data_IF_140942038193
#
_entry.id   IF_140942038193
#
_cell.length_a   1.000
_cell.length_b   1.000
_cell.length_c   1.000
_cell.angle_alpha   90.00
_cell.angle_beta   90.00
_cell.angle_gamma   90.00
#
_symmetry.space_group_name_H-M   'P 1'
#
loop_
_entity.id
_entity.type
_entity.pdbx_description
1 polymer ?
#
# COMPACT_ATOMS: atom_id res chain seq x y z
N UNK A 1 -50.88 27.03 -14.08
CA UNK A 1 -49.32 27.62 -14.83
C UNK A 1 -48.50 27.43 -13.42
N UNK A 2 -47.43 26.35 -13.51
CA UNK A 2 -46.66 26.37 -11.97
C UNK A 2 -45.25 25.86 -12.65
N UNK A 3 -44.42 26.98 -12.45
CA UNK A 3 -43.04 26.90 -12.08
C UNK A 3 -42.07 26.99 -11.21
N UNK A 4 -42.17 25.49 -11.10
CA UNK A 4 -40.85 25.23 -10.04
C UNK A 4 -39.58 24.87 -10.65
N UNK A 5 -38.75 25.88 -10.55
CA UNK A 5 -37.61 25.48 -10.90
C UNK A 5 -36.36 26.12 -10.09
N UNK A 6 -36.12 25.35 -9.05
CA UNK A 6 -35.09 25.59 -7.63
C UNK A 6 -34.03 25.14 -9.02
N UNK A 7 -33.19 26.82 -9.08
CA UNK A 7 -31.57 26.35 -9.57
C UNK A 7 -30.38 26.02 -9.04
N UNK A 8 -29.78 25.07 -9.56
CA UNK A 8 -28.33 24.64 -9.11
C UNK A 8 -27.53 25.84 -8.47
N UNK A 9 -27.12 25.49 -6.82
CA UNK A 9 -26.33 26.29 -6.45
C UNK A 9 -25.07 24.85 -6.82
N UNK A 10 -24.51 25.67 -7.90
CA UNK A 10 -22.94 25.31 -8.46
C UNK A 10 -21.78 25.93 -7.62
N UNK A 11 -21.13 24.25 -6.42
CA UNK A 11 -20.02 24.97 -5.88
C UNK A 11 -19.16 25.36 -6.63
N UNK A 12 -18.87 26.90 -6.29
CA UNK A 12 -17.69 27.54 -6.89
C UNK A 12 -16.16 26.62 -6.37
N UNK A 13 -16.15 26.20 -5.58
CA UNK A 13 -14.73 25.44 -4.64
C UNK A 13 -14.96 23.84 -4.86
N UNK A 14 -13.94 22.69 -5.50
CA UNK A 14 -14.52 21.78 -5.72
C UNK A 14 -13.72 20.93 -4.30
N UNK A 15 -12.93 21.13 -3.75
CA UNK A 15 -12.73 20.74 -1.99
C UNK A 15 -14.04 20.48 -0.90
N UNK A 16 -14.46 21.94 -1.07
CA UNK A 16 -15.62 22.27 -0.37
C UNK A 16 -17.10 21.05 -0.54
N UNK A 17 -16.52 20.11 -1.20
CA UNK A 17 -17.70 18.57 -1.21
C UNK A 17 -17.13 17.52 -0.29
N UNK A 18 -16.31 17.79 0.40
CA UNK A 18 -15.35 16.96 0.74
C UNK A 18 -15.66 17.04 2.28
N UNK A 19 -16.28 18.49 2.73
CA UNK A 19 -16.24 19.20 3.63
C UNK A 19 -18.27 18.69 4.87
N UNK A 20 -17.74 18.19 5.87
CA UNK A 20 -18.76 17.73 6.70
C UNK A 20 -19.57 19.42 7.17
N UNK A 21 -20.84 19.13 6.81
CA UNK A 21 -21.67 20.90 6.50
C UNK A 21 -22.12 20.91 8.08
N UNK A 22 -21.79 20.19 9.33
CA UNK A 22 -22.09 20.29 10.61
C UNK A 22 -21.51 20.77 10.96
N UNK A 23 -19.83 19.79 10.99
CA UNK A 23 -18.96 20.07 11.88
C UNK A 23 -17.87 21.20 11.19
N UNK A 24 -17.94 21.46 10.15
CA UNK A 24 -17.30 22.42 9.30
C UNK A 24 -15.70 21.41 8.93
N UNK A 25 -15.54 20.31 9.96
CA UNK A 25 -14.22 19.43 9.70
C UNK A 25 -14.25 18.86 8.49
N UNK A 26 -12.88 18.23 7.77
CA UNK A 26 -12.78 16.80 6.91
C UNK A 26 -13.45 15.64 7.79
N UNK A 27 -14.30 15.04 6.99
CA UNK A 27 -14.43 13.16 6.83
C UNK A 27 -12.78 13.06 6.46
N UNK A 28 -12.61 11.56 6.87
CA UNK A 28 -11.51 10.53 6.67
C UNK A 28 -11.90 10.71 4.79
N UNK A 29 -11.20 10.75 3.84
CA UNK A 29 -10.92 10.75 2.50
C UNK A 29 -10.84 9.30 2.13
N UNK A 30 -11.91 8.78 1.70
CA UNK A 30 -11.95 7.56 0.75
C UNK A 30 -10.52 7.56 -0.15
N UNK A 31 -10.13 6.01 -0.69
CA UNK A 31 -9.25 5.76 -1.62
C UNK A 31 -9.61 6.60 -3.28
N UNK A 32 -11.24 6.41 -3.51
CA UNK A 32 -11.50 6.91 -4.78
C UNK A 32 -11.45 8.74 -4.89
N UNK A 33 -12.29 9.14 -3.06
CA UNK A 33 -12.20 10.91 -2.95
C UNK A 33 -10.93 11.52 -2.79
N UNK A 34 -9.89 10.68 -2.64
CA UNK A 34 -8.25 11.13 -2.68
C UNK A 34 -8.27 11.85 -4.41
N UNK A 35 -8.35 10.29 -5.04
CA UNK A 35 -7.85 10.85 -6.18
C UNK A 35 -9.01 11.28 -7.41
N UNK A 36 -10.04 11.61 -6.71
CA UNK A 36 -10.60 12.48 -7.88
C UNK A 36 -10.11 14.05 -6.96
N UNK A 37 -9.81 14.24 -5.80
CA UNK A 37 -8.74 15.52 -5.52
C UNK A 37 -7.83 15.32 -6.65
N UNK A 38 -6.87 14.32 -6.49
CA UNK A 38 -5.64 14.01 -7.53
C UNK A 38 -5.80 14.34 -9.00
N UNK A 39 -6.85 13.62 -9.30
CA UNK A 39 -7.45 13.98 -10.71
C UNK A 39 -7.79 15.17 -11.37
N UNK A 40 -8.40 15.62 -10.19
CA UNK A 40 -8.72 17.34 -10.73
C UNK A 40 -7.78 18.03 -10.90
N UNK A 41 -6.28 17.86 -9.77
CA UNK A 41 -5.00 19.18 -9.52
C UNK A 41 -4.35 18.50 -10.31
N UNK A 42 -3.94 17.35 -11.01
CA UNK A 42 -2.78 16.82 -11.79
C UNK A 42 -3.72 16.68 -13.23
N UNK A 43 -4.02 17.73 -13.39
CA UNK A 43 -4.84 18.16 -14.78
C UNK A 43 -3.55 17.88 -16.54
N UNK A 44 -2.79 17.52 -16.39
CA UNK A 44 -1.60 17.00 -17.14
C UNK A 44 -1.18 15.83 -17.46
N UNK A 45 -1.67 15.13 -15.95
CA UNK A 45 -1.77 13.82 -15.69
C UNK A 45 -0.32 13.48 -16.25
N UNK A 46 0.90 14.23 -15.47
CA UNK A 46 2.51 14.23 -15.54
C UNK A 46 2.88 13.54 -14.34
N UNK A 47 1.71 13.16 -13.06
CA UNK A 47 2.20 12.19 -12.10
C UNK A 47 2.60 13.60 -10.97
N UNK A 48 2.23 14.60 -10.73
CA UNK A 48 3.00 16.15 -10.51
C UNK A 48 1.99 16.81 -10.15
N UNK A 49 1.53 17.84 -8.61
CA UNK A 49 0.87 18.78 -8.87
C UNK A 49 1.39 20.23 -8.56
N UNK A 50 1.96 20.93 -9.51
CA UNK A 50 3.43 21.89 -10.00
C UNK A 50 2.65 22.65 -10.57
N UNK A 51 3.40 23.77 -10.40
CA UNK A 51 2.97 25.32 -11.25
C UNK A 51 1.54 25.81 -10.65
N UNK A 52 0.81 26.13 -11.93
CA UNK A 52 -0.51 26.19 -11.81
C UNK A 52 -1.66 25.72 -11.41
N UNK A 53 -1.32 24.00 -11.31
CA UNK A 53 -1.86 23.17 -10.37
C UNK A 53 -2.30 23.34 -9.13
N UNK A 54 -0.90 23.53 -9.03
CA UNK A 54 -0.50 23.59 -7.22
C UNK A 54 -1.02 25.40 -6.39
N UNK A 55 -0.77 26.18 -7.86
CA UNK A 55 -1.55 27.43 -7.06
C UNK A 55 -3.21 27.31 -7.23
N UNK A 56 -3.90 26.63 -7.96
CA UNK A 56 -5.24 26.32 -8.14
C UNK A 56 -5.79 25.40 -6.90
N UNK A 57 -4.62 24.58 -6.40
CA UNK A 57 -5.43 24.16 -5.39
C UNK A 57 -5.18 24.68 -4.08
N UNK A 58 -4.20 24.98 -4.04
CA UNK A 58 -3.77 26.26 -2.76
C UNK A 58 -5.27 27.07 -2.44
N UNK A 59 -5.40 27.52 -3.60
CA UNK A 59 -6.63 28.69 -3.80
C UNK A 59 -8.27 28.12 -3.09
N UNK A 60 -8.24 26.69 -3.24
CA UNK A 60 -9.52 25.87 -2.87
C UNK A 60 -9.18 25.23 -1.50
N UNK A 61 -7.85 24.59 -1.46
CA UNK A 61 -7.92 24.09 0.07
C UNK A 61 -8.41 25.35 1.22
N UNK A 62 -7.81 26.52 0.87
CA UNK A 62 -7.78 27.54 1.47
C UNK A 62 -9.12 27.93 1.65
N UNK A 63 -9.75 28.14 0.86
CA UNK A 63 -10.96 28.78 0.43
C UNK A 63 -11.80 27.79 1.05
N UNK A 64 -11.62 26.55 0.88
CA UNK A 64 -12.52 25.70 1.84
C UNK A 64 -12.43 25.67 3.60
N UNK A 65 -11.58 25.55 3.60
CA UNK A 65 -10.83 26.13 5.65
C UNK A 65 -11.71 27.26 5.96
N UNK A 66 -11.90 28.76 5.47
CA UNK A 66 -11.81 29.59 5.40
C UNK A 66 -13.93 30.42 5.49
N UNK A 67 -14.40 29.65 6.71
CA UNK A 67 -15.98 29.71 6.60
C UNK A 67 -16.72 31.73 6.55
N UNK A 68 -15.67 32.42 5.83
CA UNK A 68 -16.56 34.03 6.01
C UNK A 68 -17.20 33.89 4.61
N UNK A 69 -18.15 35.21 4.29
CA UNK A 69 -19.23 35.29 3.36
C UNK A 69 -18.20 36.13 2.32
N UNK A 70 -16.57 36.60 2.33
CA UNK A 70 -16.10 36.78 1.04
C UNK A 70 -15.73 36.06 0.44
N UNK A 71 -16.48 36.59 -1.13
CA UNK A 71 -16.15 35.55 -1.80
C UNK A 71 -15.06 35.10 -2.43
N UNK A 72 -14.98 34.47 -3.37
CA UNK A 72 -13.12 33.97 -4.55
C UNK A 72 -12.60 35.04 -4.29
N UNK A 73 -12.67 36.13 -4.02
CA UNK A 73 -11.30 37.57 -4.33
C UNK A 73 -10.63 37.00 -2.78
N UNK A 74 -10.52 36.63 -2.28
CA UNK A 74 -9.65 36.56 -1.03
C UNK A 74 -8.00 36.33 -0.78
N UNK A 75 -8.20 35.67 -1.39
CA UNK A 75 -6.69 35.33 -2.23
C UNK A 75 -5.49 35.84 -2.79
N UNK A 76 -5.23 37.17 -2.58
CA UNK A 76 -4.44 37.92 -2.93
C UNK A 76 -2.81 37.02 -3.87
N UNK A 77 -2.44 37.11 -4.85
CA UNK A 77 -0.96 36.43 -5.35
C UNK A 77 -0.11 36.60 -4.62
N UNK A 78 0.04 37.51 -4.13
CA UNK A 78 1.02 37.88 -2.80
C UNK A 78 0.83 37.37 -1.34
N UNK A 79 -0.25 36.80 -1.05
CA UNK A 79 -0.76 35.73 0.14
C UNK A 79 -0.33 34.56 -0.66
N UNK A 80 -0.77 33.94 -1.89
CA UNK A 80 -0.66 32.72 -2.37
C UNK A 80 0.83 32.10 -2.27
N UNK A 81 1.92 33.56 -3.27
CA UNK A 81 3.00 32.75 -3.14
C UNK A 81 3.64 32.56 -1.47
N UNK A 82 3.41 33.41 -0.62
CA UNK A 82 4.10 33.13 0.94
C UNK A 82 3.58 31.81 1.42
N UNK A 83 2.39 31.12 0.72
CA UNK A 83 1.74 30.09 0.92
C UNK A 83 2.14 29.35 1.02
N UNK A 84 2.10 29.10 -0.73
CA UNK A 84 3.18 28.07 -1.77
C UNK A 84 4.32 27.71 -0.68
N UNK A 85 5.19 29.18 -0.65
CA UNK A 85 6.80 29.19 -0.22
C UNK A 85 6.48 27.94 1.33
N UNK A 86 5.14 28.58 1.99
CA UNK A 86 5.23 27.57 3.28
C UNK A 86 4.94 26.13 3.52
N UNK A 87 4.25 25.81 2.52
CA UNK A 87 3.34 24.46 2.04
C UNK A 87 4.25 23.74 1.64
N UNK A 88 4.81 23.77 0.03
CA UNK A 88 6.18 23.29 0.08
C UNK A 88 7.06 23.35 0.65
N UNK A 89 7.60 24.00 1.97
CA UNK A 89 8.48 24.00 3.13
C UNK A 89 8.29 22.75 3.87
N UNK A 90 6.83 23.11 3.99
CA UNK A 90 6.29 21.68 5.12
C UNK A 90 6.30 20.59 4.17
N UNK A 91 6.08 19.84 3.35
CA UNK A 91 5.69 18.74 2.43
C UNK A 91 6.29 18.62 1.36
N UNK A 92 6.81 19.61 0.79
CA UNK A 92 8.06 18.79 -0.51
C UNK A 92 8.92 18.18 0.31
N UNK A 93 9.29 17.07 0.69
CA UNK A 93 10.11 16.55 0.90
C UNK A 93 11.25 16.14 0.07
N UNK A 94 11.25 16.26 -1.17
CA UNK A 94 12.56 15.81 -1.80
C UNK A 94 13.16 17.42 -2.68
N UNK A 95 12.31 18.43 -2.43
CA UNK A 95 12.98 19.74 -2.96
C UNK A 95 12.52 20.00 -4.71
N UNK A 96 11.63 19.48 -5.01
CA UNK A 96 11.65 19.72 -6.33
C UNK A 96 10.94 21.22 -7.16
N UNK A 97 10.41 20.90 -5.72
CA UNK A 97 8.65 22.55 -5.96
C UNK A 97 7.73 21.27 -6.73
N UNK A 98 7.70 20.27 -6.80
CA UNK A 98 5.94 19.55 -7.09
C UNK A 98 5.66 18.88 -5.89
N UNK A 99 4.22 18.13 -5.89
CA UNK A 99 3.92 17.73 -4.88
C UNK A 99 3.54 16.59 -5.68
N UNK A 100 3.83 15.37 -4.85
CA UNK A 100 3.77 13.90 -5.45
C UNK A 100 2.64 13.55 -4.61
N UNK A 101 2.32 12.57 -5.16
CA UNK A 101 0.84 11.42 -4.11
C UNK A 101 1.03 11.46 -3.15
N UNK A 102 2.39 10.70 -2.54
CA UNK A 102 2.95 10.36 -1.28
C UNK A 102 2.72 12.11 -0.46
N UNK A 103 2.94 12.92 -1.14
CA UNK A 103 2.66 14.10 -0.16
C UNK A 103 1.31 14.50 0.15
N UNK A 104 0.54 14.88 -0.78
CA UNK A 104 -0.51 14.80 -0.67
C UNK A 104 -1.16 13.79 0.02
N UNK A 105 -1.14 12.75 -0.03
CA UNK A 105 -1.61 12.04 1.41
C UNK A 105 -1.02 12.05 2.71
N UNK A 106 -0.45 13.30 3.00
CA UNK A 106 0.20 13.87 4.17
C UNK A 106 -0.88 15.36 4.49
N UNK A 107 -1.37 15.93 3.40
CA UNK A 107 -2.15 17.04 3.52
C UNK A 107 -3.01 16.97 3.69
N UNK A 108 -4.01 15.56 3.26
CA UNK A 108 -5.14 15.36 3.42
C UNK A 108 -5.59 14.25 4.53
N UNK A 109 -6.30 14.32 5.27
CA UNK A 109 -6.88 13.36 6.43
C UNK A 109 -7.91 12.38 5.33
N UNK A 110 -7.08 10.82 5.29
CA UNK A 110 -7.24 9.67 4.62
C UNK A 110 -7.70 8.91 5.70
N UNK A 111 -8.33 7.91 4.84
CA UNK A 111 -8.59 6.61 5.70
C UNK A 111 -7.32 5.80 6.05
N UNK A 112 -7.04 5.43 7.34
CA UNK A 112 -6.01 4.87 7.96
C UNK A 112 -5.19 3.44 6.67
N UNK A 113 -6.82 2.74 6.23
CA UNK A 113 -5.93 1.66 5.47
C UNK A 113 -5.42 2.16 4.33
N UNK A 114 -5.82 3.04 3.67
CA UNK A 114 -5.22 3.93 2.02
C UNK A 114 -4.20 4.84 2.89
N UNK A 115 -4.07 5.55 3.64
CA UNK A 115 -2.60 5.81 4.38
C UNK A 115 -1.62 4.96 4.19
N UNK A 116 -1.43 3.76 4.76
CA UNK A 116 -0.87 3.10 4.47
C UNK A 116 0.13 2.67 3.81
N UNK A 117 -0.26 2.86 2.26
CA UNK A 117 0.13 2.88 0.81
C UNK A 117 1.08 4.46 0.68
N UNK A 118 1.09 5.26 2.09
CA UNK A 118 2.04 6.24 1.75
C UNK A 118 2.75 6.70 2.60
N UNK A 119 2.76 6.03 3.91
CA UNK A 119 3.41 6.03 4.98
C UNK A 119 5.00 5.42 4.77
N UNK A 120 5.97 6.52 4.03
CA UNK A 120 7.45 6.54 4.27
C UNK A 120 8.04 6.32 5.83
N UNK A 121 7.54 6.30 6.85
CA UNK A 121 8.29 6.44 8.11
C UNK A 121 7.72 5.37 9.20
N UNK A 122 6.77 4.08 7.83
CA UNK A 122 6.02 2.70 8.31
C UNK A 122 6.47 1.69 7.59
N UNK A 123 7.18 1.66 6.97
CA UNK A 123 7.23 0.77 6.47
C UNK A 123 7.11 -0.74 7.11
N UNK A 124 5.92 -1.59 6.08
CA UNK A 124 5.40 -2.87 6.59
C UNK A 124 6.49 -3.69 7.07
N UNK A 125 6.15 -4.17 8.31
CA UNK A 125 7.28 -4.86 8.90
C UNK A 125 7.50 -5.81 8.79
N UNK A 126 6.13 -6.94 8.26
CA UNK A 126 6.74 -7.93 7.22
C UNK A 126 5.48 -8.02 6.42
N UNK A 127 5.61 -8.65 5.33
CA UNK A 127 4.28 -9.75 4.46
C UNK A 127 3.16 -10.12 4.95
N UNK A 128 3.37 -10.26 6.43
CA UNK A 128 1.97 -10.52 6.99
C UNK A 128 1.47 -9.24 7.39
N UNK A 129 1.64 -8.56 7.78
CA UNK A 129 1.75 -7.04 7.39
C UNK A 129 0.34 -6.66 5.63
N UNK A 130 1.19 -6.72 4.83
CA UNK A 130 0.94 -6.75 3.87
C UNK A 130 0.22 -7.54 3.19
N UNK A 131 -0.16 -8.63 3.78
CA UNK A 131 -1.48 -9.69 3.73
C UNK A 131 -2.89 -8.74 4.10
N UNK A 132 -2.52 -8.63 5.34
CA UNK A 132 -3.51 -7.75 6.34
C UNK A 132 -4.75 -6.73 5.16
N UNK A 133 -3.56 -5.90 4.53
CA UNK A 133 -3.59 -4.83 4.01
C UNK A 133 -4.01 -4.72 2.45
N UNK A 134 -3.75 -6.04 2.24
CA UNK A 134 -4.20 -6.85 0.47
C UNK A 134 -5.70 -7.37 0.91
N UNK A 135 -6.03 -7.52 1.80
CA UNK A 135 -7.83 -8.54 2.14
C UNK A 135 -8.29 -7.16 2.20
N UNK A 136 -7.97 -6.18 2.62
CA UNK A 136 -8.96 -5.25 3.04
C UNK A 136 -9.42 -4.22 2.02
N UNK A 137 -8.78 -4.61 0.88
CA UNK A 137 -8.90 -4.00 -0.67
C UNK A 137 -9.55 -4.99 -1.19
N UNK A 138 -9.23 -6.75 -1.57
CA UNK A 138 -9.62 -7.81 -2.13
C UNK A 138 -10.61 -7.91 -1.74
N UNK A 139 -11.76 -7.22 -1.38
CA UNK A 139 -12.89 -7.75 -0.13
C UNK A 139 -13.59 -9.40 -1.05
N UNK A 140 -13.51 -9.61 -2.43
CA UNK A 140 -14.41 -10.85 -2.80
C UNK A 140 -13.05 -11.74 -3.13
N UNK A 141 -11.72 -11.60 -2.66
CA UNK A 141 -10.60 -12.63 -2.85
C UNK A 141 -10.53 -13.17 -4.26
N UNK A 142 -10.77 -12.25 -5.56
CA UNK A 142 -10.65 -12.14 -6.37
C UNK A 142 -9.05 -12.61 -7.07
N UNK A 143 -8.30 -11.86 -6.41
CA UNK A 143 -6.58 -11.59 -6.18
C UNK A 143 -6.45 -10.72 -7.01
N UNK A 144 -7.23 -9.71 -7.45
CA UNK A 144 -6.26 -8.23 -7.92
C UNK A 144 -7.77 -7.35 -7.50
N UNK A 145 -7.19 -6.33 -7.24
CA UNK A 145 -8.02 -4.68 -7.03
C UNK A 145 -8.49 -4.13 -8.37
N UNK A 146 -9.23 -3.90 -8.37
CA UNK A 146 -9.74 -2.91 -10.12
C UNK A 146 -8.94 -1.61 -9.96
N UNK A 147 -8.35 -1.34 -10.83
CA UNK A 147 -7.48 -0.19 -11.10
C UNK A 147 -7.81 1.20 -11.19
N UNK A 148 -9.34 1.02 -11.65
CA UNK A 148 -9.90 2.09 -12.06
C UNK A 148 -10.36 2.80 -10.68
N UNK A 149 -10.21 2.60 -9.62
CA UNK A 149 -11.01 3.24 -8.57
C UNK A 149 -9.77 4.09 -8.13
N UNK A 150 -8.14 4.19 -8.61
CA UNK A 150 -7.15 4.92 -7.57
C UNK A 150 -5.84 5.48 -8.25
N UNK A 151 -6.27 5.79 -9.54
CA UNK A 151 -5.21 5.89 -10.77
C UNK A 151 -4.00 4.86 -10.57
N UNK A 152 -4.45 4.02 -9.71
CA UNK A 152 -3.73 2.25 -9.63
C UNK A 152 -2.64 2.49 -11.64
N UNK A 153 -2.95 2.53 -12.22
CA UNK A 153 -2.44 2.70 -13.66
C UNK A 153 -1.07 2.78 -13.96
N UNK A 154 -0.69 4.04 -12.38
CA UNK A 154 0.83 4.00 -12.63
C UNK A 154 1.54 2.80 -12.18
N UNK A 155 0.89 2.34 -11.14
CA UNK A 155 1.39 0.92 -10.42
C UNK A 155 1.50 -0.45 -11.19
N UNK A 156 -0.17 -0.45 -12.18
CA UNK A 156 -0.19 -1.66 -13.10
C UNK A 156 0.39 -1.86 -14.26
N UNK A 157 1.32 -2.18 -14.11
CA UNK A 157 2.61 -2.42 -14.89
C UNK A 157 2.48 -2.94 -16.13
N UNK A 158 1.57 -4.32 -16.12
CA UNK A 158 1.20 -4.92 -17.20
C UNK A 158 0.31 -4.18 -18.11
N UNK A 159 -0.33 -2.96 -17.70
CA UNK A 159 -1.84 -2.19 -18.41
C UNK A 159 -3.14 -3.04 -18.22
N UNK A 160 -3.22 -4.44 -17.45
CA UNK A 160 -4.62 -4.89 -17.61
C UNK A 160 -5.47 -4.34 -16.88
N UNK A 161 -5.64 -2.87 -16.33
CA UNK A 161 -6.26 -2.53 -15.23
C UNK A 161 -7.09 -3.15 -14.21
N UNK A 162 -6.27 -3.97 -13.73
CA UNK A 162 -5.96 -4.81 -12.42
C UNK A 162 -4.53 -4.51 -11.91
N UNK A 163 -4.52 -4.23 -10.31
CA UNK A 163 -3.26 -3.93 -9.80
C UNK A 163 -3.43 -5.49 -9.20
N UNK A 164 -2.47 -6.43 -9.62
CA UNK A 164 -1.77 -7.69 -9.29
C UNK A 164 -0.87 -7.59 -7.51
N UNK A 165 -0.94 -8.84 -7.51
CA UNK A 165 -0.05 -8.79 -6.06
C UNK A 165 1.16 -7.90 -5.87
N UNK A 166 2.11 -8.66 -7.09
CA UNK A 166 3.42 -8.08 -7.29
C UNK A 166 3.45 -6.84 -7.15
N UNK A 167 2.68 -6.24 -8.38
CA UNK A 167 2.51 -4.38 -8.47
C UNK A 167 2.67 -3.70 -7.07
N UNK A 168 1.23 -4.83 -6.41
CA UNK A 168 0.84 -3.57 -4.91
C UNK A 168 2.33 -3.98 -4.00
N UNK A 169 2.63 -5.09 -3.88
CA UNK A 169 4.15 -5.21 -2.92
C UNK A 169 5.30 -4.03 -3.46
N UNK A 170 5.32 -3.93 -4.72
CA UNK A 170 6.28 -3.15 -5.39
C UNK A 170 6.13 -1.67 -4.77
N UNK A 171 4.50 -1.03 -4.38
CA UNK A 171 4.42 0.04 -4.45
C UNK A 171 3.98 0.27 -2.89
N UNK A 172 4.51 -1.01 -1.93
CA UNK A 172 4.49 -0.80 -0.77
C UNK A 172 5.84 -0.33 -0.42
N UNK A 173 6.49 0.22 0.37
CA UNK A 173 7.78 0.02 1.13
C UNK A 173 7.95 -0.83 2.27
N UNK A 174 7.66 -2.15 1.55
CA UNK A 174 7.91 -3.51 2.82
C UNK A 174 9.28 -3.72 3.15
N UNK A 175 9.73 -3.82 4.45
CA UNK A 175 10.81 -3.98 4.78
C UNK A 175 11.31 -5.73 4.59
N UNK A 176 12.67 -5.47 3.95
CA UNK A 176 13.42 -6.29 3.56
C UNK A 176 12.43 -7.53 3.22
N UNK A 177 12.58 -8.58 2.12
CA UNK A 177 11.91 -9.83 1.88
C UNK A 177 13.17 -10.47 3.12
N UNK A 178 12.45 -11.14 4.46
CA UNK A 178 12.81 -11.67 5.13
C UNK A 178 13.62 -12.96 5.18
N UNK A 179 13.22 -13.69 4.15
CA UNK A 179 14.31 -14.71 3.79
C UNK A 179 15.05 -14.76 2.23
N UNK A 180 15.24 -13.32 1.94
CA UNK A 180 16.85 -12.84 1.21
C UNK A 180 17.67 -12.74 2.72
N UNK A 181 17.47 -12.71 3.93
CA UNK A 181 18.85 -13.19 4.53
C UNK A 181 19.35 -14.19 4.34
N UNK A 182 20.75 -14.51 4.91
CA UNK A 182 21.72 -15.69 4.16
C UNK A 182 21.29 -16.67 4.37
N UNK A 183 20.35 -17.17 5.15
CA UNK A 183 20.10 -18.62 4.96
C UNK A 183 19.36 -19.01 3.69
N UNK A 184 18.62 -18.28 2.81
CA UNK A 184 18.07 -18.69 1.35
C UNK A 184 19.24 -18.39 0.28
N UNK A 185 20.53 -17.92 0.75
CA UNK A 185 21.51 -17.63 -0.71
C UNK A 185 22.14 -18.52 -0.24
N UNK A 186 23.01 -18.76 -1.65
CA UNK A 186 23.43 -19.96 -2.34
C UNK A 186 25.12 -19.78 -1.25
N UNK A 187 25.31 -21.23 -0.79
CA UNK A 187 26.33 -21.47 0.22
C UNK A 187 26.71 -21.45 1.49
N UNK A 188 25.06 -21.17 2.03
CA UNK A 188 25.26 -20.90 3.21
C UNK A 188 24.50 -22.26 4.17
N UNK A 189 25.59 -22.55 5.00
CA UNK A 189 24.96 -23.44 5.59
C UNK A 189 23.58 -23.05 6.72
N UNK A 190 22.85 -23.95 6.46
CA UNK A 190 21.68 -24.00 7.25
C UNK A 190 21.77 -24.74 8.64
N UNK A 191 21.39 -24.35 9.79
CA UNK A 191 20.98 -25.13 10.95
C UNK A 191 19.73 -24.81 11.61
N UNK A 192 19.68 -25.80 12.56
CA UNK A 192 18.19 -26.14 13.15
C UNK A 192 17.95 -24.52 13.99
N UNK A 193 18.92 -23.48 14.23
CA UNK A 193 19.13 -22.62 14.73
C UNK A 193 18.55 -21.44 13.76
N UNK A 194 18.74 -21.46 12.71
CA UNK A 194 18.37 -20.77 11.29
C UNK A 194 17.08 -21.12 11.09
N UNK A 195 16.61 -22.30 11.09
CA UNK A 195 14.98 -22.84 11.03
C UNK A 195 14.18 -22.37 12.12
N UNK A 196 14.33 -22.29 13.45
CA UNK A 196 13.89 -22.15 14.55
C UNK A 196 13.78 -20.29 14.06
N UNK A 197 15.31 -20.00 13.95
CA UNK A 197 14.85 -17.94 13.70
C UNK A 197 13.54 -17.62 12.51
N UNK A 198 13.54 -18.12 11.06
CA UNK A 198 12.40 -18.32 10.45
C UNK A 198 11.15 -18.43 10.93
N UNK A 199 11.15 -19.44 11.93
CA UNK A 199 10.00 -20.41 12.31
C UNK A 199 9.34 -18.65 13.28
N UNK A 200 10.04 -17.90 14.15
CA UNK A 200 9.57 -17.26 15.00
C UNK A 200 9.42 -15.62 13.97
N UNK A 201 9.97 -15.41 13.26
CA UNK A 201 9.85 -13.92 12.37
C UNK A 201 8.68 -14.35 11.81
N UNK A 202 8.14 -15.46 11.36
CA UNK A 202 6.75 -15.45 11.23
C UNK A 202 5.30 -16.33 11.88
N UNK A 203 5.73 -16.63 12.99
CA UNK A 203 4.96 -17.37 13.74
C UNK A 203 4.88 -16.03 14.64
N UNK A 204 4.04 -14.83 14.84
CA UNK A 204 3.86 -13.48 15.69
C UNK A 204 3.58 -13.61 16.71
N UNK A 205 2.45 -14.54 16.66
CA UNK A 205 1.58 -15.03 17.59
C UNK A 205 1.75 -15.75 18.81
N UNK A 206 2.74 -17.03 18.02
CA UNK A 206 3.72 -17.48 19.14
C UNK A 206 2.87 -18.56 19.67
N UNK A 207 1.75 -19.16 18.52
CA UNK A 207 0.81 -20.11 18.58
C UNK A 207 1.47 -21.59 18.02
N UNK A 208 2.96 -21.62 18.00
CA UNK A 208 3.21 -22.98 17.39
C UNK A 208 2.88 -23.03 16.21
N UNK A 209 2.28 -22.46 15.19
CA UNK A 209 1.92 -22.52 13.84
C UNK A 209 1.88 -21.44 12.91
N UNK A 210 3.00 -21.61 11.98
CA UNK A 210 2.30 -20.19 10.86
C UNK A 210 1.05 -20.74 9.98
N UNK A 211 0.13 -19.74 9.97
CA UNK A 211 -1.07 -19.62 9.43
C UNK A 211 -1.78 -18.66 9.35
N UNK A 212 -2.67 -18.21 8.25
CA UNK A 212 -3.81 -17.34 7.77
C UNK A 212 -2.86 -16.24 7.64
N UNK A 213 -2.73 -15.24 7.96
CA UNK A 213 -1.67 -14.06 7.52
C UNK A 213 -0.47 -14.14 7.62
N UNK A 214 0.22 -15.03 8.58
CA UNK A 214 1.52 -15.14 8.50
C UNK A 214 1.98 -16.61 7.53
N UNK A 215 0.98 -17.32 7.15
CA UNK A 215 1.22 -18.52 6.28
C UNK A 215 1.74 -17.37 4.79
N UNK A 216 0.48 -16.67 4.57
CA UNK A 216 0.42 -15.81 3.35
C UNK A 216 1.45 -14.91 3.25
N UNK A 217 2.02 -14.52 4.37
CA UNK A 217 3.69 -13.72 4.49
C UNK A 217 4.46 -14.54 3.78
N UNK A 218 4.53 -15.92 4.86
CA UNK A 218 5.61 -16.77 4.46
C UNK A 218 5.60 -17.00 2.94
N UNK A 219 4.62 -17.60 2.25
CA UNK A 219 4.43 -18.42 1.02
C UNK A 219 4.80 -16.61 -0.19
N UNK A 220 4.39 -15.54 -0.02
CA UNK A 220 4.71 -14.30 -0.14
C UNK A 220 6.46 -14.19 -0.05
N UNK A 221 7.23 -14.35 0.57
CA UNK A 221 8.44 -14.49 0.72
C UNK A 221 9.61 -15.14 0.16
N UNK A 222 8.48 -16.35 0.14
CA UNK A 222 9.10 -17.84 -0.52
C UNK A 222 8.85 -17.60 -1.95
N UNK A 223 8.02 -16.88 -2.59
CA UNK A 223 7.64 -16.99 -4.19
C UNK A 223 8.27 -15.81 -5.13
N UNK A 224 8.68 -14.72 -3.79
CA UNK A 224 9.53 -13.29 -4.47
C UNK A 224 10.99 -14.21 -5.01
N UNK A 225 11.61 -15.02 -3.96
CA UNK A 225 12.69 -15.60 -3.84
C UNK A 225 13.25 -16.32 -5.74
N UNK A 226 12.00 -16.65 -6.32
CA UNK A 226 12.12 -17.59 -7.13
C UNK A 226 11.48 -16.49 -8.59
N UNK A 227 9.94 -16.30 -8.44
CA UNK A 227 9.68 -15.03 -9.33
C UNK A 227 9.45 -13.31 -9.17
N UNK A 228 9.63 -12.94 -9.34
CA UNK A 228 8.95 -11.01 -9.09
C UNK A 228 7.97 -10.79 -9.92
N UNK A 229 7.23 -11.78 -10.88
CA UNK A 229 6.20 -11.15 -11.06
C UNK A 229 5.53 -12.47 -11.27
N UNK A 230 4.38 -12.51 -9.91
CA UNK A 230 3.48 -13.09 -10.27
C UNK A 230 1.99 -12.53 -9.88
N UNK A 231 1.13 -13.42 -9.88
CA UNK A 231 -0.49 -13.22 -9.44
C UNK A 231 -0.91 -13.73 -8.43
N UNK A 232 -2.45 -13.45 -8.08
CA UNK A 232 -2.89 -13.97 -6.90
C UNK A 232 -3.00 -15.94 -6.80
N UNK A 233 -3.21 -15.58 -8.20
CA UNK A 233 -3.31 -17.59 -8.99
C UNK A 233 -2.41 -18.19 -8.09
N UNK A 234 -1.03 -17.61 -8.60
CA UNK A 234 0.59 -18.42 -8.54
C UNK A 234 1.00 -18.10 -7.32
N UNK A 235 0.28 -17.38 -6.35
CA UNK A 235 0.18 -17.59 -4.34
C UNK A 235 -0.55 -18.54 -4.36
N UNK A 236 -1.58 -19.08 -4.64
CA UNK A 236 -2.51 -19.51 -4.51
C UNK A 236 -2.02 -21.71 -5.19
N UNK A 237 -2.03 -21.58 -5.87
CA UNK A 237 -1.53 -22.73 -6.40
C UNK A 237 -0.10 -23.37 -5.75
N UNK A 238 0.58 -22.12 -5.84
CA UNK A 238 1.55 -22.17 -4.76
C UNK A 238 1.66 -22.41 -3.34
N UNK A 239 1.03 -21.73 -3.07
CA UNK A 239 0.18 -22.63 -1.44
C UNK A 239 -0.30 -23.97 -1.35
N UNK A 240 -1.09 -24.22 -2.20
CA UNK A 240 -2.17 -25.30 -2.33
C UNK A 240 -0.69 -26.57 -2.36
N UNK A 241 0.46 -26.19 -3.26
CA UNK A 241 1.69 -26.82 -3.57
C UNK A 241 2.57 -27.04 -2.49
N UNK A 242 2.69 -25.94 -1.40
CA UNK A 242 3.34 -26.27 -0.33
C UNK A 242 3.02 -27.07 0.49
N UNK A 243 1.71 -26.95 1.01
CA UNK A 243 0.72 -27.28 1.94
C UNK A 243 0.63 -28.67 1.65
N UNK A 244 0.47 -29.59 0.18
CA UNK A 244 0.14 -30.76 -0.35
C UNK A 244 1.29 -31.54 0.25
N UNK A 245 2.50 -30.68 -0.38
CA UNK A 245 4.02 -31.05 0.30
C UNK A 245 4.65 -31.47 1.68
N UNK A 246 3.83 -30.28 2.19
CA UNK A 246 4.34 -30.33 3.46
C UNK A 246 3.46 -30.56 4.94
N UNK A 247 2.29 -30.10 4.61
CA UNK A 247 0.94 -30.28 5.23
C UNK A 247 0.75 -31.78 5.76
N UNK A 248 1.57 -32.29 6.24
CA UNK A 248 1.56 -33.92 6.95
C UNK A 248 0.26 -34.08 7.76
N UNK A 249 -0.41 -33.33 8.43
CA UNK A 249 -1.29 -33.46 9.55
C UNK A 249 -3.23 -32.42 9.11
N UNK A 250 -2.98 -32.18 7.29
CA UNK A 250 -4.03 -31.65 7.16
C UNK A 250 -4.70 -30.55 7.30
N UNK A 251 -4.15 -29.93 8.29
CA UNK A 251 -4.82 -28.76 9.27
C UNK A 251 -4.38 -27.50 8.47
N UNK A 252 -4.08 -27.38 7.20
CA UNK A 252 -4.29 -26.37 6.95
C UNK A 252 -3.02 -25.29 7.04
N UNK A 253 -2.61 -25.85 8.28
CA UNK A 253 -0.99 -24.86 8.96
C UNK A 253 0.46 -25.29 8.55
N UNK A 254 1.29 -24.71 8.74
CA UNK A 254 2.95 -24.98 9.43
C UNK A 254 3.04 -25.18 10.76
N UNK A 255 3.65 -25.94 10.97
CA UNK A 255 3.91 -26.17 11.99
C UNK A 255 5.44 -26.56 12.41
N UNK A 256 6.21 -26.25 12.81
CA UNK A 256 7.88 -26.14 13.27
C UNK A 256 8.35 -27.85 12.41
N UNK A 257 7.72 -28.52 12.79
CA UNK A 257 8.74 -30.25 12.23
C UNK A 257 8.03 -29.95 10.77
N UNK A 258 6.81 -29.60 10.29
CA UNK A 258 6.35 -29.34 8.89
C UNK A 258 7.26 -28.53 8.00
N UNK A 259 7.82 -27.23 8.73
CA UNK A 259 8.62 -25.89 8.56
C UNK A 259 10.17 -27.07 8.45
N UNK A 260 10.72 -27.35 8.94
CA UNK A 260 11.92 -28.10 9.23
C UNK A 260 12.23 -28.87 7.51
N UNK A 261 11.20 -29.72 7.42
CA UNK A 261 11.14 -30.57 6.51
C UNK A 261 11.29 -30.01 5.19
N UNK A 262 10.35 -29.31 5.18
CA UNK A 262 10.31 -28.08 3.85
C UNK A 262 11.70 -27.42 3.84
N UNK A 263 12.19 -26.52 4.38
CA UNK A 263 13.58 -26.61 4.61
C UNK A 263 14.82 -27.44 4.23
N UNK A 264 15.04 -28.38 4.95
CA UNK A 264 15.62 -29.72 4.20
C UNK A 264 15.51 -30.27 3.14
N UNK A 265 14.42 -30.00 2.32
CA UNK A 265 14.23 -30.84 0.74
C UNK A 265 14.15 -29.38 0.08
N UNK A 266 14.47 -28.12 0.47
CA UNK A 266 14.61 -27.36 -0.27
C UNK A 266 16.36 -27.03 -0.74
N UNK A 267 17.18 -27.41 1.03
CA UNK A 267 18.37 -27.31 0.66
C UNK A 267 19.28 -28.11 -0.08
N UNK A 268 18.39 -29.66 0.36
CA UNK A 268 18.75 -30.29 -0.75
C UNK A 268 18.66 -30.29 -1.92
N UNK A 269 17.47 -30.36 -2.30
CA UNK A 269 17.39 -29.69 -4.11
C UNK A 269 18.28 -28.38 -4.57
N UNK A 270 18.08 -27.75 -3.42
CA UNK A 270 19.40 -26.24 -4.17
C UNK A 270 21.55 -26.76 -3.89
N UNK A 271 21.16 -27.49 -3.51
CA UNK A 271 22.72 -28.42 -2.98
C UNK A 271 23.74 -27.24 -1.78
N UNK A 272 22.50 -27.46 -0.88
CA UNK A 272 22.77 -26.52 0.25
C UNK A 272 23.44 -27.29 1.63
N UNK A 273 24.57 -27.23 2.24
CA UNK A 273 24.92 -28.29 3.31
C UNK A 273 24.04 -27.73 4.68
N UNK A 274 23.33 -28.89 4.74
CA UNK A 274 22.82 -28.67 6.31
C UNK A 274 23.30 -29.57 7.51
N UNK A 275 23.33 -28.72 8.64
CA UNK A 275 24.29 -28.96 9.93
C UNK A 275 23.25 -29.17 10.86
N UNK A 276 22.94 -30.25 10.90
CA UNK A 276 21.73 -30.84 11.99
C UNK A 276 21.87 -31.04 13.38
N UNK A 277 23.60 -31.15 13.51
CA UNK A 277 23.72 -31.35 14.59
C UNK A 277 24.53 -29.97 15.86
N UNK A 278 24.37 -29.22 15.06
CA UNK A 278 24.65 -27.02 15.39
C UNK A 278 23.50 -27.26 16.30
N UNK A 279 23.25 -27.44 17.88
CA UNK A 279 22.64 -27.38 18.82
C UNK A 279 23.24 -25.63 18.99
#
# INVERSE_FOLDING_TARGET
>A
MAAKGAKKDKYDNFMRQFRDQSTKGWKPFTAGQFMDVWRHYDADGNGFIEGKELDGFLREFVSSVVSTDAGPQVVSDASLKNMKELFLDAYDENRDNKIEMSELAQILPMEESFLLLFRKDNPLESSAEFMKIWREFDKDASGYIEADELKLQLFDSNKDGKLQFSEMAKLLPVKENFLCRPIFKQNAKITMRDVDRVFQLYDRDGNGCIENDELSGFLKDLIELVNEDYDANDLKEFKEAILKFCDTNSDGKLDQQELTLFIMRYAHASGTEIDLDSK
#
